data_IF_204004391068
#
_entry.id   IF_204004391068
#
_cell.length_a   1.000
_cell.length_b   1.000
_cell.length_c   1.000
_cell.angle_alpha   90.00
_cell.angle_beta   90.00
_cell.angle_gamma   90.00
#
_symmetry.space_group_name_H-M   'P 1'
#
loop_
_entity.id
_entity.type
_entity.pdbx_description
1 polymer ?
#
# COMPACT_ATOMS: atom_id res chain seq x y z
N UNK A 1 11.15 31.68 37.32
CA UNK A 1 11.00 30.44 36.16
C UNK A 1 10.40 31.14 34.70
N UNK A 2 11.32 31.03 34.10
CA UNK A 2 10.60 32.32 32.92
C UNK A 2 9.93 30.98 31.99
N UNK A 3 8.23 31.94 30.99
CA UNK A 3 7.40 31.03 30.12
C UNK A 3 8.17 30.32 29.74
N UNK A 4 9.33 30.57 28.69
CA UNK A 4 9.68 29.80 27.75
C UNK A 4 10.34 28.53 28.44
N UNK A 5 10.57 28.51 29.90
CA UNK A 5 10.91 27.13 30.36
C UNK A 5 9.71 26.33 30.64
N UNK A 6 8.47 26.93 30.70
CA UNK A 6 7.62 26.12 30.52
C UNK A 6 6.86 25.42 29.26
N UNK A 7 7.12 26.42 28.42
CA UNK A 7 6.96 26.28 27.01
C UNK A 7 8.02 24.45 26.44
N UNK A 8 9.15 24.60 26.57
CA UNK A 8 10.01 23.62 26.53
C UNK A 8 9.39 22.10 27.29
N UNK A 9 9.79 22.54 28.54
CA UNK A 9 9.05 21.19 29.65
C UNK A 9 7.61 20.62 28.95
N UNK A 10 6.73 21.55 28.53
CA UNK A 10 5.28 20.65 27.85
C UNK A 10 5.50 20.31 26.26
N UNK A 11 6.55 20.48 25.55
CA UNK A 11 6.78 20.26 24.34
C UNK A 11 7.93 19.09 24.35
N UNK A 12 8.58 18.83 25.26
CA UNK A 12 9.74 17.76 25.23
C UNK A 12 9.28 16.60 25.47
N UNK A 13 8.13 16.40 26.80
CA UNK A 13 7.80 15.23 27.56
C UNK A 13 6.87 14.79 26.88
N UNK A 14 6.56 14.54 25.57
CA UNK A 14 5.64 13.69 25.13
C UNK A 14 6.69 13.35 23.79
N UNK A 15 7.34 12.15 24.53
CA UNK A 15 8.34 10.95 24.07
C UNK A 15 7.23 9.91 24.36
N UNK A 16 7.04 9.20 23.19
CA UNK A 16 6.16 7.54 23.18
C UNK A 16 5.22 7.36 22.98
N UNK A 17 4.18 8.11 22.47
CA UNK A 17 2.92 7.96 22.69
C UNK A 17 2.55 7.60 20.62
N UNK A 18 3.51 7.97 19.87
CA UNK A 18 3.17 8.20 18.50
C UNK A 18 3.61 6.82 17.69
N UNK A 19 4.39 5.78 18.50
CA UNK A 19 4.31 4.42 17.61
C UNK A 19 3.63 3.74 17.27
N UNK A 20 2.10 3.72 17.79
CA UNK A 20 1.22 2.66 17.53
C UNK A 20 -0.02 3.44 16.55
N UNK A 21 -0.17 4.71 16.37
CA UNK A 21 -1.13 5.22 15.59
C UNK A 21 -1.17 5.34 14.31
N UNK A 22 0.09 5.21 13.38
CA UNK A 22 0.29 5.10 11.97
C UNK A 22 0.00 4.02 11.10
N UNK A 23 -0.81 2.81 12.04
CA UNK A 23 -0.91 1.81 11.11
C UNK A 23 -2.14 1.32 11.20
N UNK A 24 -3.20 1.86 11.45
CA UNK A 24 -4.18 1.40 11.67
C UNK A 24 -5.93 1.62 11.30
N UNK A 25 -5.35 2.85 10.40
CA UNK A 25 -6.10 3.67 9.81
C UNK A 25 -5.58 3.81 8.21
N UNK A 26 -5.83 2.49 7.63
CA UNK A 26 -5.86 2.19 6.24
C UNK A 26 -7.17 2.23 6.11
N UNK A 27 -7.88 3.59 4.96
CA UNK A 27 -9.34 3.63 4.85
C UNK A 27 -10.00 2.28 4.41
N UNK A 28 -10.72 1.73 5.10
CA UNK A 28 -11.97 0.69 5.11
C UNK A 28 -12.98 0.80 3.88
N UNK A 29 -12.14 0.58 2.76
CA UNK A 29 -12.83 0.48 2.07
C UNK A 29 -14.16 -0.09 2.06
N UNK A 30 -15.56 0.86 2.47
CA UNK A 30 -17.10 -0.30 2.84
C UNK A 30 -17.18 -0.83 1.78
N UNK A 31 -16.97 -2.31 1.20
CA UNK A 31 -17.77 -2.83 -0.11
C UNK A 31 -19.09 -2.79 0.38
N UNK A 32 -19.83 -1.58 -0.16
CA UNK A 32 -21.13 -1.48 0.02
C UNK A 32 -21.61 -2.47 -1.20
N UNK A 33 -21.88 -3.70 -0.87
CA UNK A 33 -22.36 -4.51 -2.18
C UNK A 33 -24.13 -4.93 -1.93
N UNK A 34 -24.70 -3.55 -1.41
CA UNK A 34 -26.41 -3.72 -1.77
C UNK A 34 -26.89 -4.00 -3.10
N UNK A 35 -26.36 -4.75 -3.91
CA UNK A 35 -27.65 -5.36 -5.03
C UNK A 35 -29.07 -5.40 -4.37
N UNK A 36 -29.56 -4.52 -4.57
CA UNK A 36 -31.15 -4.57 -4.68
C UNK A 36 -31.42 -4.99 -6.51
N UNK A 37 -32.01 -6.13 -6.59
CA UNK A 37 -32.54 -7.09 -7.30
C UNK A 37 -34.38 -6.80 -7.41
N UNK A 38 -34.38 -6.02 -8.43
CA UNK A 38 -35.74 -6.22 -8.75
C UNK A 38 -35.61 -5.77 -10.63
N UNK A 39 -36.33 -6.89 -10.97
CA UNK A 39 -37.40 -7.80 -11.39
C UNK A 39 -38.02 -7.93 -12.66
N UNK A 40 -38.63 -8.62 -13.01
CA UNK A 40 -39.41 -9.65 -14.30
C UNK A 40 -39.12 -8.91 -15.55
N UNK A 41 -39.35 -9.58 -16.00
CA UNK A 41 -40.08 -10.37 -17.48
C UNK A 41 -39.91 -9.29 -18.85
N UNK A 42 -39.49 -10.15 -19.55
CA UNK A 42 -40.33 -10.82 -20.72
C UNK A 42 -39.91 -11.28 -21.96
N UNK A 43 -40.18 -12.85 -22.20
CA UNK A 43 -40.19 -13.67 -23.53
C UNK A 43 -39.03 -13.37 -24.71
N UNK A 44 -39.02 -14.43 -24.69
CA UNK A 44 -39.03 -14.92 -26.25
C UNK A 44 -38.78 -13.53 -27.30
N UNK A 45 -37.93 -14.44 -28.60
CA UNK A 45 -38.28 -14.94 -29.98
C UNK A 45 -37.00 -15.64 -30.87
N UNK A 46 -37.39 -16.51 -31.34
CA UNK A 46 -36.53 -17.20 -32.04
C UNK A 46 -35.54 -16.40 -33.64
N UNK A 47 -35.23 -17.22 -34.48
CA UNK A 47 -34.51 -17.33 -35.76
C UNK A 47 -33.17 -16.25 -35.97
N UNK A 48 -32.41 -17.21 -36.24
CA UNK A 48 -32.00 -17.58 -37.54
C UNK A 48 -30.53 -18.02 -37.26
N UNK A 49 -29.93 -18.81 -37.73
CA UNK A 49 -28.53 -19.05 -38.44
C UNK A 49 -27.85 -18.99 -38.85
N UNK A 50 -27.27 -18.28 -38.62
CA UNK A 50 -25.44 -17.44 -39.24
C UNK A 50 -24.58 -18.16 -38.67
N UNK A 51 -24.15 -18.98 -39.47
CA UNK A 51 -22.36 -19.94 -39.42
C UNK A 51 -21.17 -18.76 -39.88
N UNK A 52 -21.13 -18.56 -38.33
CA UNK A 52 -19.76 -17.50 -38.35
C UNK A 52 -18.65 -18.22 -37.47
N UNK A 53 -18.27 -19.22 -37.87
CA UNK A 53 -16.43 -19.60 -36.96
C UNK A 53 -16.07 -18.46 -36.86
N UNK A 54 -16.25 -17.84 -35.57
CA UNK A 54 -15.21 -17.03 -35.08
C UNK A 54 -14.46 -18.12 -34.57
N UNK A 55 -12.97 -18.17 -35.24
CA UNK A 55 -11.63 -18.51 -34.10
C UNK A 55 -11.35 -17.90 -32.89
N UNK A 56 -12.02 -18.42 -32.03
CA UNK A 56 -12.23 -18.55 -30.79
C UNK A 56 -10.54 -18.40 -30.38
N UNK A 57 -10.16 -16.58 -30.35
CA UNK A 57 -8.53 -16.81 -30.01
C UNK A 57 -8.24 -16.75 -29.02
N UNK A 58 -7.69 -18.57 -28.45
CA UNK A 58 -7.45 -18.53 -27.02
C UNK A 58 -6.30 -18.11 -26.49
N UNK A 59 -7.24 -16.77 -26.12
CA UNK A 59 -5.90 -16.19 -25.05
C UNK A 59 -5.11 -16.86 -24.01
N UNK A 60 -3.92 -17.43 -24.32
CA UNK A 60 -3.55 -18.85 -23.16
C UNK A 60 -3.10 -17.11 -22.24
N UNK A 61 -4.14 -17.15 -21.18
CA UNK A 61 -3.62 -16.16 -19.71
C UNK A 61 -2.56 -17.16 -19.41
N UNK A 62 -1.54 -17.35 -19.61
CA UNK A 62 -0.35 -17.98 -18.77
C UNK A 62 0.41 -16.25 -18.34
N UNK A 63 -0.14 -15.47 -17.56
CA UNK A 63 0.40 -14.46 -16.84
C UNK A 63 1.05 -15.23 -15.71
N UNK A 64 2.20 -15.66 -15.74
CA UNK A 64 2.67 -15.85 -14.45
C UNK A 64 3.19 -14.39 -14.02
N UNK A 65 2.63 -14.17 -12.68
CA UNK A 65 2.57 -12.79 -12.17
C UNK A 65 3.84 -12.96 -11.12
N UNK A 66 5.17 -13.35 -11.88
CA UNK A 66 5.90 -12.66 -11.07
C UNK A 66 6.23 -11.86 -10.04
N UNK A 67 5.82 -12.27 -8.72
CA UNK A 67 6.28 -11.32 -7.67
C UNK A 67 7.14 -11.54 -7.53
N UNK A 68 8.13 -9.77 -7.50
CA UNK A 68 9.49 -9.67 -7.15
C UNK A 68 9.33 -8.94 -6.20
N UNK A 69 10.13 -9.47 -5.04
CA UNK A 69 10.30 -8.68 -3.32
C UNK A 69 11.81 -8.57 -3.30
N UNK A 70 12.00 -7.44 -2.66
CA UNK A 70 13.36 -6.67 -2.69
C UNK A 70 13.45 -6.00 -0.75
N UNK A 71 14.61 -7.03 -0.10
CA UNK A 71 14.83 -6.96 1.26
C UNK A 71 15.53 -5.66 0.95
N UNK A 72 15.17 -4.56 1.68
CA UNK A 72 16.13 -3.16 2.14
C UNK A 72 16.15 -2.93 3.50
N UNK A 73 17.50 -2.55 3.63
CA UNK A 73 17.98 -2.22 5.02
C UNK A 73 19.08 -0.79 4.97
N UNK A 74 18.04 0.21 5.34
CA UNK A 74 18.74 1.64 4.46
C UNK A 74 19.18 2.00 5.96
N UNK A 75 19.99 2.55 5.63
CA UNK A 75 21.10 3.64 6.67
C UNK A 75 20.75 5.11 6.85
N UNK A 76 20.30 5.34 5.80
CA UNK A 76 20.06 7.51 5.13
C UNK A 76 19.08 7.54 5.34
N UNK A 77 18.36 8.49 4.93
CA UNK A 77 16.98 9.38 4.35
C UNK A 77 17.59 9.31 2.86
N UNK A 78 18.68 9.26 2.24
CA UNK A 78 18.79 8.97 1.04
C UNK A 78 18.77 7.94 0.19
N UNK A 79 18.68 7.00 1.03
CA UNK A 79 18.36 5.76 0.46
C UNK A 79 17.21 5.39 -0.04
N UNK A 80 16.23 6.49 0.82
CA UNK A 80 14.53 6.37 -0.01
C UNK A 80 14.04 6.54 -1.25
N UNK A 81 14.76 7.00 -2.09
CA UNK A 81 14.73 7.36 -3.81
C UNK A 81 14.73 5.93 -4.47
N UNK A 82 15.80 5.35 -4.02
CA UNK A 82 16.03 4.12 -4.50
C UNK A 82 15.06 2.67 -4.22
N UNK A 83 14.30 3.01 -2.81
CA UNK A 83 13.30 2.27 -2.71
C UNK A 83 11.95 2.85 -3.22
N UNK A 84 11.89 3.67 -3.45
CA UNK A 84 10.76 4.77 -4.30
C UNK A 84 10.99 3.80 -5.51
N UNK A 85 11.66 3.81 -6.40
CA UNK A 85 12.33 3.11 -7.56
C UNK A 85 11.95 2.06 -7.62
N UNK A 86 11.85 0.77 -6.78
CA UNK A 86 11.35 -0.37 -6.68
C UNK A 86 10.17 -0.01 -6.43
N UNK A 87 9.44 0.38 -5.94
CA UNK A 87 8.02 0.68 -5.70
C UNK A 87 7.35 0.98 -7.18
N UNK A 88 8.10 2.09 -7.57
CA UNK A 88 7.39 2.74 -9.03
C UNK A 88 7.64 1.58 -9.99
N UNK A 89 8.61 0.29 -10.11
CA UNK A 89 8.97 -0.66 -10.87
C UNK A 89 7.90 -1.82 -10.37
N UNK A 90 6.91 -1.96 -10.00
CA UNK A 90 6.32 -2.75 -9.28
C UNK A 90 6.65 -3.79 -8.63
N UNK A 91 7.68 -3.64 -7.38
CA UNK A 91 8.02 -4.76 -6.52
C UNK A 91 7.94 -4.29 -5.54
N UNK A 92 7.79 -5.85 -4.41
CA UNK A 92 7.17 -5.63 -3.27
C UNK A 92 9.03 -5.37 -2.34
N UNK A 93 9.17 -4.58 -1.84
CA UNK A 93 10.04 -3.91 -0.52
C UNK A 93 9.54 -4.62 0.74
N UNK A 94 10.31 -5.10 1.25
CA UNK A 94 10.66 -5.79 2.83
C UNK A 94 11.27 -4.74 3.22
N UNK A 95 11.19 -4.02 4.09
CA UNK A 95 12.12 -2.64 4.77
C UNK A 95 12.24 -3.10 6.14
N UNK A 96 13.67 -3.07 6.41
CA UNK A 96 13.91 -3.41 7.88
C UNK A 96 15.12 -2.66 8.18
N UNK A 97 14.04 -2.11 9.33
CA UNK A 97 14.71 -0.88 9.90
C UNK A 97 15.71 -0.58 11.22
N UNK A 98 15.91 -1.85 11.43
CA UNK A 98 16.75 -2.07 12.89
C UNK A 98 18.29 -1.34 13.10
N UNK A 99 18.71 -1.17 12.05
CA UNK A 99 20.20 -0.76 11.92
C UNK A 99 19.33 0.84 11.78
N UNK A 100 18.24 1.07 11.76
CA UNK A 100 18.21 2.58 11.31
C UNK A 100 18.10 3.44 12.30
N UNK A 101 18.04 4.80 12.19
CA UNK A 101 18.11 5.78 13.59
C UNK A 101 16.58 6.22 13.35
N UNK A 102 16.04 5.73 14.55
CA UNK A 102 14.76 6.08 14.75
C UNK A 102 14.36 7.35 14.50
N UNK A 103 14.98 8.58 13.73
CA UNK A 103 14.33 10.00 12.89
C UNK A 103 14.57 9.54 11.86
N UNK A 104 15.29 8.91 11.51
CA UNK A 104 15.40 8.36 9.78
C UNK A 104 14.81 7.38 9.49
N UNK A 105 14.03 6.38 10.25
CA UNK A 105 13.00 5.20 10.20
C UNK A 105 11.95 5.95 10.43
N UNK A 106 11.56 7.24 11.02
CA UNK A 106 10.02 7.88 10.48
C UNK A 106 10.03 8.50 9.63
N UNK A 107 11.09 9.43 9.30
CA UNK A 107 11.14 9.79 7.83
C UNK A 107 10.80 9.02 6.26
N UNK A 108 11.61 7.91 6.40
CA UNK A 108 11.26 6.59 5.77
C UNK A 108 9.79 6.13 5.57
N UNK A 109 9.59 5.90 6.59
CA UNK A 109 8.47 5.61 6.75
C UNK A 109 7.12 6.28 6.16
N UNK A 110 7.57 7.60 6.83
CA UNK A 110 6.66 8.57 6.27
C UNK A 110 6.50 9.48 4.94
N UNK A 111 7.61 9.13 3.73
CA UNK A 111 7.83 9.61 2.47
C UNK A 111 7.63 8.27 1.83
N UNK A 112 7.87 6.99 1.80
CA UNK A 112 7.49 5.44 1.59
C UNK A 112 5.81 5.00 1.66
N UNK A 113 5.42 5.68 2.57
CA UNK A 113 3.71 5.82 2.70
C UNK A 113 3.05 6.76 1.79
N UNK A 114 4.07 7.49 1.62
CA UNK A 114 3.47 8.91 0.05
C UNK A 114 3.46 8.03 -0.83
N UNK A 115 5.10 7.41 -1.36
CA UNK A 115 5.03 6.68 -2.60
C UNK A 115 4.05 5.80 -2.91
N UNK A 116 3.69 4.63 -1.67
CA UNK A 116 3.05 3.76 -2.08
C UNK A 116 1.62 4.03 -2.55
N UNK A 117 0.82 5.29 -1.50
CA UNK A 117 -0.44 5.49 -2.11
C UNK A 117 -0.33 5.83 -3.72
N UNK A 118 0.65 6.57 -3.95
CA UNK A 118 0.69 7.19 -5.34
C UNK A 118 0.80 6.12 -6.40
N UNK A 119 1.02 4.58 -5.53
CA UNK A 119 1.35 3.83 -6.51
C UNK A 119 -0.25 2.52 -6.23
N UNK A 120 -1.50 3.40 -5.44
CA UNK A 120 -2.33 2.55 -5.52
C UNK A 120 -1.51 1.25 -4.26
N UNK A 121 -0.62 0.73 -4.06
CA UNK A 121 0.02 0.39 -2.99
C UNK A 121 -0.48 0.64 -1.39
N UNK A 122 0.57 -0.37 -0.40
CA UNK A 122 0.11 -0.15 0.69
C UNK A 122 1.31 -0.57 1.67
N UNK A 123 1.69 -0.16 2.97
CA UNK A 123 2.56 -0.23 3.83
C UNK A 123 1.77 -1.10 5.24
N UNK A 124 2.36 -1.74 5.62
CA UNK A 124 1.96 -2.33 6.67
C UNK A 124 3.37 -2.65 7.09
N UNK A 125 3.28 -2.67 9.08
CA UNK A 125 4.28 -3.54 9.67
C UNK A 125 4.03 -4.82 10.21
N UNK A 126 5.10 -5.54 10.03
CA UNK A 126 5.30 -6.75 9.86
C UNK A 126 5.85 -7.61 11.15
N UNK A 127 6.58 -6.66 11.63
CA UNK A 127 7.74 -6.59 13.09
C UNK A 127 8.19 -5.32 13.65
N UNK A 128 8.78 -5.17 15.10
CA UNK A 128 8.78 -4.00 15.74
C UNK A 128 9.59 -2.77 14.41
N UNK A 129 10.40 -3.20 13.56
CA UNK A 129 10.94 -2.55 12.75
C UNK A 129 11.13 -3.03 11.06
N UNK A 130 10.22 -3.81 11.19
CA UNK A 130 9.96 -4.54 9.97
C UNK A 130 8.93 -4.07 9.35
N UNK A 131 8.56 -3.64 8.17
CA UNK A 131 7.16 -3.23 7.37
C UNK A 131 7.71 -3.92 5.74
N UNK A 132 6.36 -4.08 5.04
CA UNK A 132 6.03 -4.43 4.15
C UNK A 132 5.72 -3.15 2.88
N UNK A 133 6.19 -3.29 1.95
CA UNK A 133 5.62 -1.86 1.00
C UNK A 133 4.99 -2.96 -0.52
N UNK A 134 3.75 -2.74 -0.97
CA UNK A 134 3.39 -3.29 -1.61
C UNK A 134 3.14 -2.46 -2.84
N UNK A 135 3.46 -1.96 -4.30
CA UNK A 135 2.95 -1.28 -5.14
C UNK A 135 1.76 -1.36 -5.42
#
# INVERSE_FOLDING_TARGET
>A
MSFLDSIKKGLFDQEDDYEDQYIDDGPQMVNNNNGVGLGADDEAEEHTEGTNKKNGKVVNINATTQLKVVLVKPERFEDASTIADHLNNKRTVVLNLESTNKEVSRRLVDFLSGVAYANNGQIKRVANSTFIITP
#
